data_IF_525205610405
#
_entry.id   IF_525205610405
#
_cell.length_a   1.000
_cell.length_b   1.000
_cell.length_c   1.000
_cell.angle_alpha   90.00
_cell.angle_beta   90.00
_cell.angle_gamma   90.00
#
_symmetry.space_group_name_H-M   'P 1'
#
loop_
_entity.id
_entity.type
_entity.pdbx_description
1 polymer ?
#
# COMPACT_ATOMS: atom_id res chain seq x y z
N UNK A 1 5.18 -65.17 9.94
CA UNK A 1 4.15 -64.01 10.64
C UNK A 1 5.26 -62.82 10.56
N UNK A 2 4.62 -61.84 9.82
CA UNK A 2 5.25 -60.51 9.69
C UNK A 2 4.15 -59.34 8.88
N UNK A 3 3.32 -58.70 9.64
CA UNK A 3 2.07 -57.86 9.17
C UNK A 3 2.43 -56.56 9.77
N UNK A 4 3.65 -56.18 8.60
CA UNK A 4 3.70 -54.74 9.12
C UNK A 4 4.45 -53.78 8.53
N UNK A 5 3.15 -53.41 7.25
CA UNK A 5 3.47 -52.39 6.39
C UNK A 5 2.41 -51.19 6.53
N UNK A 6 1.25 -51.17 7.33
CA UNK A 6 0.24 -50.71 7.70
C UNK A 6 0.61 -49.25 8.36
N UNK A 7 1.88 -49.39 9.35
CA UNK A 7 1.94 -48.08 10.37
C UNK A 7 2.56 -47.17 9.60
N UNK A 8 3.86 -47.64 8.95
CA UNK A 8 4.62 -46.12 8.16
C UNK A 8 3.88 -45.65 7.23
N UNK A 9 3.15 -46.31 6.31
CA UNK A 9 1.91 -45.33 5.25
C UNK A 9 1.00 -44.43 6.12
N UNK A 10 0.45 -44.97 7.03
CA UNK A 10 -0.32 -44.25 8.04
C UNK A 10 0.20 -42.66 8.58
N UNK A 11 1.50 -43.10 8.96
CA UNK A 11 2.23 -42.40 9.46
C UNK A 11 3.02 -41.29 8.28
N UNK A 12 3.93 -41.55 7.46
CA UNK A 12 4.16 -41.06 6.46
C UNK A 12 2.30 -39.98 5.66
N UNK A 13 1.30 -40.85 5.78
CA UNK A 13 -0.10 -40.01 5.24
C UNK A 13 -0.57 -38.78 6.27
N UNK A 14 -0.21 -38.99 7.39
CA UNK A 14 -0.40 -38.16 8.43
C UNK A 14 0.14 -36.71 8.30
N UNK A 15 1.74 -37.14 8.15
CA UNK A 15 2.78 -35.92 8.01
C UNK A 15 2.58 -35.33 6.81
N UNK A 16 1.90 -35.93 5.87
CA UNK A 16 1.84 -35.17 4.26
C UNK A 16 0.07 -34.19 4.97
N UNK A 17 -0.65 -34.64 5.50
CA UNK A 17 -1.74 -33.67 5.96
C UNK A 17 -1.37 -32.25 6.69
N UNK A 18 -0.40 -32.48 7.65
CA UNK A 18 0.06 -31.46 8.72
C UNK A 18 0.73 -30.75 7.71
N UNK A 19 1.12 -30.78 6.44
CA UNK A 19 2.25 -29.96 5.72
C UNK A 19 1.81 -29.64 4.68
N UNK A 20 0.21 -30.05 4.34
CA UNK A 20 -0.35 -29.16 3.40
C UNK A 20 -0.86 -27.70 4.10
N UNK A 21 0.39 -26.81 4.03
CA UNK A 21 -0.28 -25.33 4.61
C UNK A 21 -0.92 -24.71 2.49
N UNK A 22 -2.23 -24.56 3.16
CA UNK A 22 -2.70 -24.19 2.02
C UNK A 22 -2.05 -22.78 1.72
N UNK A 23 -1.66 -22.81 0.36
CA UNK A 23 -1.07 -21.78 -0.36
C UNK A 23 -1.94 -20.66 -0.23
N UNK A 24 -3.49 -20.50 -0.13
CA UNK A 24 -3.88 -19.51 -0.05
C UNK A 24 -3.52 -19.15 1.57
N UNK A 25 -3.11 -19.73 2.29
CA UNK A 25 -2.89 -18.98 3.64
C UNK A 25 -1.83 -18.20 3.81
N UNK A 26 0.12 -19.16 2.73
CA UNK A 26 0.73 -18.48 2.45
C UNK A 26 0.75 -16.76 1.78
N UNK A 27 -0.16 -16.66 1.16
CA UNK A 27 -0.47 -15.74 0.17
C UNK A 27 -1.07 -14.65 0.75
N UNK A 28 -2.18 -14.75 2.12
CA UNK A 28 -2.87 -13.60 3.45
C UNK A 28 -1.71 -13.23 3.76
N UNK A 29 -0.67 -13.94 4.76
CA UNK A 29 0.42 -13.68 5.36
C UNK A 29 1.24 -12.96 4.76
N UNK A 30 1.36 -13.15 3.28
CA UNK A 30 2.23 -11.64 2.83
C UNK A 30 1.61 -10.90 2.56
N UNK A 31 0.26 -10.84 1.88
CA UNK A 31 0.17 -9.69 1.90
C UNK A 31 -0.34 -8.97 3.21
N UNK A 32 -0.30 -9.01 4.54
CA UNK A 32 -0.55 -8.76 5.49
C UNK A 32 0.71 -8.28 5.93
N UNK A 33 2.10 -8.95 6.07
CA UNK A 33 2.97 -8.28 6.35
C UNK A 33 3.43 -7.10 4.67
N UNK A 34 2.84 -7.05 3.66
CA UNK A 34 3.25 -5.87 2.66
C UNK A 34 2.24 -5.20 3.32
N UNK A 35 0.97 -4.72 3.67
CA UNK A 35 -0.06 -4.12 4.32
C UNK A 35 1.27 -3.31 5.49
N UNK A 36 1.60 -4.17 6.66
CA UNK A 36 2.16 -3.56 8.01
C UNK A 36 3.26 -3.04 6.94
N UNK A 37 4.32 -3.05 6.56
CA UNK A 37 5.17 -2.74 5.91
C UNK A 37 5.29 -1.32 5.21
N UNK A 38 3.65 -1.54 4.12
CA UNK A 38 3.16 -0.38 3.47
C UNK A 38 3.06 1.22 4.40
N UNK A 39 2.63 0.58 5.84
CA UNK A 39 2.13 1.32 7.04
C UNK A 39 3.42 2.22 7.33
N UNK A 40 4.62 1.05 7.84
CA UNK A 40 6.36 1.68 7.90
C UNK A 40 6.24 2.85 6.91
N UNK A 41 6.22 2.68 5.69
CA UNK A 41 6.86 3.69 4.74
C UNK A 41 6.43 5.08 5.03
N UNK A 42 4.96 5.01 5.19
CA UNK A 42 4.48 6.44 5.30
C UNK A 42 5.45 7.25 6.19
N UNK A 43 6.05 6.77 7.38
CA UNK A 43 7.27 7.46 7.50
C UNK A 43 8.03 7.54 7.73
N UNK A 44 8.70 6.80 6.45
CA UNK A 44 10.34 6.99 5.89
C UNK A 44 9.85 7.78 4.84
N UNK A 45 11.16 9.16 4.76
CA UNK A 45 10.89 10.42 3.66
C UNK A 45 11.55 9.62 2.53
N UNK A 46 12.48 8.33 2.78
CA UNK A 46 13.21 8.20 1.42
C UNK A 46 12.27 6.95 0.23
N UNK A 47 11.40 6.48 0.93
CA UNK A 47 10.26 5.71 0.89
C UNK A 47 9.08 6.59 -0.07
N UNK A 48 9.17 7.75 1.03
CA UNK A 48 7.43 8.36 0.54
C UNK A 48 7.96 9.63 -1.08
N UNK A 49 9.70 9.73 -1.29
CA UNK A 49 10.27 10.19 -2.33
C UNK A 49 10.17 9.04 -3.52
N UNK A 50 10.56 8.02 -3.25
CA UNK A 50 10.76 7.18 -4.54
C UNK A 50 9.24 6.74 -4.81
N UNK A 51 8.24 6.31 -4.10
CA UNK A 51 6.77 6.45 -4.54
C UNK A 51 6.51 7.54 -4.68
N UNK A 52 6.59 8.71 -4.70
CA UNK A 52 5.97 9.87 -5.61
C UNK A 52 6.74 9.97 -6.94
N UNK A 53 8.02 9.99 -6.90
CA UNK A 53 8.86 10.23 -8.04
C UNK A 53 8.31 8.98 -8.93
N UNK A 54 7.48 7.72 -8.59
CA UNK A 54 7.25 6.97 -9.48
C UNK A 54 5.84 6.85 -9.54
N UNK A 55 5.32 7.85 -9.31
CA UNK A 55 3.64 8.41 -8.78
C UNK A 55 3.46 9.51 -10.17
N UNK A 56 5.10 10.46 -10.02
CA UNK A 56 5.20 11.60 -11.36
C UNK A 56 4.55 11.11 -12.60
N UNK A 57 3.91 11.91 -13.21
CA UNK A 57 3.07 11.78 -14.74
C UNK A 57 1.94 11.31 -14.96
N UNK A 58 1.29 10.50 -13.50
CA UNK A 58 0.20 9.49 -13.60
C UNK A 58 -0.93 10.64 -13.42
N UNK A 59 -0.92 11.57 -12.99
CA UNK A 59 -2.33 12.63 -13.24
C UNK A 59 -2.56 12.99 -14.30
N UNK A 60 -3.99 13.25 -14.45
CA UNK A 60 -3.90 14.15 -15.36
C UNK A 60 -3.36 15.31 -15.28
N UNK A 61 -3.18 16.24 -16.81
CA UNK A 61 -2.69 17.64 -16.59
C UNK A 61 -4.05 18.86 -16.08
N UNK A 62 -4.82 17.88 -15.76
CA UNK A 62 -6.51 18.74 -15.58
C UNK A 62 -5.82 18.68 -13.65
N UNK A 63 -5.84 17.75 -13.18
CA UNK A 63 -5.14 17.41 -12.11
C UNK A 63 -4.43 18.46 -11.46
N UNK A 64 -3.50 18.47 -12.23
CA UNK A 64 -2.00 19.59 -12.28
C UNK A 64 -1.81 20.51 -12.16
N UNK A 65 -2.91 21.17 -13.03
CA UNK A 65 -3.72 22.40 -13.22
C UNK A 65 -4.55 23.09 -11.64
N UNK A 66 -5.82 22.13 -11.33
CA UNK A 66 -6.14 22.12 -10.11
C UNK A 66 -5.55 22.04 -8.96
N UNK A 67 -4.24 21.41 -8.96
CA UNK A 67 -3.12 21.37 -8.09
C UNK A 67 -3.05 23.02 -7.95
N UNK A 68 -2.25 23.40 -9.10
CA UNK A 68 -1.63 24.83 -9.31
C UNK A 68 -2.16 26.04 -8.94
N UNK A 69 -3.78 25.90 -9.12
CA UNK A 69 -4.39 27.10 -9.01
C UNK A 69 -4.81 27.20 -7.57
N UNK A 70 -5.00 25.60 -7.19
CA UNK A 70 -5.19 25.94 -5.64
C UNK A 70 -4.28 26.46 -4.39
N UNK A 71 -2.77 26.08 -5.04
CA UNK A 71 -1.82 26.65 -4.25
C UNK A 71 -1.59 28.38 -5.05
N UNK A 72 -2.09 28.55 -5.82
CA UNK A 72 -2.27 30.19 -6.19
C UNK A 72 -2.99 30.74 -5.11
N UNK A 73 -4.19 30.39 -5.04
CA UNK A 73 -5.04 30.72 -4.13
C UNK A 73 -5.24 30.82 -3.02
N UNK A 74 -4.51 29.63 -2.39
CA UNK A 74 -3.63 29.80 -1.30
C UNK A 74 -2.92 30.76 -1.09
N UNK A 75 -1.98 31.05 -1.64
CA UNK A 75 -1.11 32.52 -1.30
C UNK A 75 -2.14 33.84 -1.39
N UNK A 76 -2.89 33.56 -2.20
CA UNK A 76 -3.15 34.89 -1.76
C UNK A 76 -4.60 35.43 -1.30
N UNK A 77 -4.89 34.05 -0.18
CA UNK A 77 -5.77 34.28 0.49
C UNK A 77 -5.38 34.74 1.98
N UNK A 78 -6.01 35.49 2.82
CA UNK A 78 -5.70 35.87 4.16
C UNK A 78 -5.80 34.77 5.06
N UNK A 79 -4.73 34.22 5.91
CA UNK A 79 -4.81 33.06 6.87
C UNK A 79 -6.15 33.54 7.62
N UNK A 80 -6.62 34.75 8.16
CA UNK A 80 -7.59 35.12 8.93
C UNK A 80 -8.70 35.01 8.12
N UNK A 81 -9.19 34.34 6.93
CA UNK A 81 -10.17 34.10 5.63
C UNK A 81 -10.33 32.69 4.98
N UNK A 82 -9.06 31.82 5.42
CA UNK A 82 -8.71 30.58 5.25
C UNK A 82 -9.79 29.60 5.06
N UNK A 83 -10.28 29.51 6.33
CA UNK A 83 -11.23 28.83 6.94
C UNK A 83 -13.07 28.85 6.20
N UNK A 84 -12.74 30.28 5.65
CA UNK A 84 -14.25 30.16 4.79
C UNK A 84 -14.59 30.77 3.55
N UNK A 85 -12.82 30.60 2.98
CA UNK A 85 -12.40 30.45 1.19
C UNK A 85 -12.98 29.09 0.41
N UNK A 86 -12.99 28.20 0.98
CA UNK A 86 -13.46 26.78 0.54
C UNK A 86 -11.71 26.39 0.03
N UNK A 87 -10.58 27.45 -0.07
CA UNK A 87 -9.28 26.79 0.23
C UNK A 87 -9.36 25.61 0.37
N UNK A 88 -9.20 25.56 1.64
CA UNK A 88 -8.69 24.17 2.24
C UNK A 88 -9.92 23.30 1.65
N UNK A 89 -10.91 22.99 1.56
CA UNK A 89 -11.83 21.87 0.64
C UNK A 89 -10.93 21.34 0.27
N UNK A 90 -10.68 22.79 -1.13
CA UNK A 90 -9.88 22.22 -2.49
C UNK A 90 -8.35 21.55 -2.54
N UNK A 91 -7.95 22.00 -1.47
CA UNK A 91 -6.34 21.13 -1.26
C UNK A 91 -6.87 19.69 -0.39
N UNK A 92 -7.66 19.96 0.70
CA UNK A 92 -8.07 18.19 1.02
C UNK A 92 -8.48 17.18 0.20
N UNK A 93 -9.12 18.02 -0.72
CA UNK A 93 -9.90 16.57 -2.15
C UNK A 93 -8.69 16.89 -2.62
N UNK A 94 -7.66 17.38 -3.39
CA UNK A 94 -6.66 17.07 -3.99
C UNK A 94 -5.34 16.42 -3.26
N UNK A 95 -4.92 16.66 -2.03
CA UNK A 95 -3.82 16.35 -0.95
C UNK A 95 -4.47 14.58 -0.98
N UNK A 96 -6.29 14.36 -0.63
CA UNK A 96 -6.69 12.95 -0.62
C UNK A 96 -6.22 12.04 -1.84
N UNK A 97 -6.54 12.88 -3.18
CA UNK A 97 -6.13 12.20 -4.26
C UNK A 97 -4.16 11.52 -4.73
N UNK A 98 -3.60 12.57 -4.37
CA UNK A 98 -1.92 13.01 -3.90
C UNK A 98 -1.34 11.36 -3.15
N UNK A 99 -2.43 11.51 -2.23
CA UNK A 99 -2.24 10.36 -0.91
C UNK A 99 -2.93 8.97 -1.19
N UNK A 100 -4.03 8.54 -1.99
CA UNK A 100 -4.31 7.21 -2.49
C UNK A 100 -2.81 7.20 -3.41
N UNK A 101 -2.60 8.11 -3.82
CA UNK A 101 -1.83 7.34 -5.61
C UNK A 101 -0.86 7.08 -5.03
N UNK A 102 0.28 7.74 -3.75
CA UNK A 102 1.41 7.40 -3.18
C UNK A 102 1.31 6.18 -2.11
N UNK A 103 0.33 5.83 -1.71
CA UNK A 103 -0.48 5.03 -0.86
C UNK A 103 -0.40 4.13 -1.37
N UNK A 104 -1.08 3.65 -2.80
CA UNK A 104 -1.24 2.53 -3.60
C UNK A 104 0.65 1.93 -3.78
N UNK A 105 1.33 3.26 -4.13
CA UNK A 105 2.82 2.87 -5.04
C UNK A 105 3.33 2.44 -3.85
N UNK A 106 3.04 2.51 -2.23
CA UNK A 106 3.90 2.27 -1.20
C UNK A 106 3.46 0.82 -0.97
N UNK A 107 2.58 0.45 -1.24
CA UNK A 107 1.96 -0.87 -0.88
C UNK A 107 2.45 -2.01 -2.20
N UNK A 108 2.34 -1.59 -3.37
CA UNK A 108 3.57 -2.04 -4.52
C UNK A 108 4.68 -2.36 -4.49
N UNK A 109 5.33 -1.15 -3.77
CA UNK A 109 6.63 -1.61 -3.42
C UNK A 109 6.58 -2.26 -1.88
N UNK A 110 5.83 -2.55 -1.04
CA UNK A 110 6.37 -3.41 -0.08
C UNK A 110 5.66 -4.71 -0.38
N UNK A 111 4.60 -5.08 -1.54
CA UNK A 111 4.85 -6.33 -1.79
C UNK A 111 5.45 -7.15 -2.97
N UNK A 112 6.38 -6.16 -3.80
CA UNK A 112 7.42 -6.44 -4.45
C UNK A 112 8.70 -7.16 -2.74
N UNK A 113 8.96 -6.15 -1.82
CA UNK A 113 9.51 -6.51 -1.15
C UNK A 113 9.71 -7.78 -0.16
N UNK A 114 8.02 -8.10 -0.32
CA UNK A 114 7.91 -9.38 0.47
C UNK A 114 8.12 -10.60 -0.25
N UNK A 115 7.62 -10.03 -1.53
CA UNK A 115 8.08 -11.41 -2.53
C UNK A 115 9.37 -11.90 -3.25
N UNK A 116 10.18 -11.00 -2.96
CA UNK A 116 11.34 -11.15 -3.12
C UNK A 116 12.35 -12.21 -1.83
#
# INVERSE_FOLDING_TARGET
>A
MALQPYSDRARSAQRNWDNQEDPRFDQEHRAEQAADLAKAYRTDPAKLREAEEQTAGTFSGTHYTEVSLALYRLHHTDPADLMGSGVLQDLYRLARDEAAAIDGRLLEMALQQVAA
#
